data_IF_387188000917
#
_entry.id   IF_387188000917
#
_cell.length_a   1.000
_cell.length_b   1.000
_cell.length_c   1.000
_cell.angle_alpha   90.00
_cell.angle_beta   90.00
_cell.angle_gamma   90.00
#
_symmetry.space_group_name_H-M   'P 1'
#
loop_
_entity.id
_entity.type
_entity.pdbx_description
1 polymer ?
#
# COMPACT_ATOMS: atom_id res chain seq x y z
N UNK A 1 11.37 29.89 -15.72
CA UNK A 1 10.56 29.39 -14.67
C UNK A 1 10.02 27.95 -15.15
N UNK A 2 10.52 26.61 -14.68
CA UNK A 2 10.15 25.38 -15.31
C UNK A 2 8.20 25.58 -14.66
N UNK A 3 7.81 25.68 -15.60
CA UNK A 3 6.05 25.58 -15.04
C UNK A 3 5.88 23.90 -14.72
N UNK A 4 5.80 24.18 -13.30
CA UNK A 4 5.26 22.86 -12.53
C UNK A 4 4.16 22.36 -13.28
N UNK A 5 3.52 21.42 -13.80
CA UNK A 5 2.84 20.85 -14.61
C UNK A 5 2.07 20.00 -13.17
N UNK A 6 0.81 20.05 -12.91
CA UNK A 6 0.42 19.77 -11.99
C UNK A 6 -0.03 17.97 -12.09
N UNK A 7 0.94 17.16 -11.67
CA UNK A 7 1.19 15.68 -11.33
C UNK A 7 -0.58 15.17 -11.24
N UNK A 8 -1.23 15.34 -10.70
CA UNK A 8 -2.83 15.00 -11.20
C UNK A 8 -3.84 16.35 -11.23
N UNK A 9 -4.91 16.08 -12.32
CA UNK A 9 -5.24 17.28 -12.58
C UNK A 9 -7.04 16.84 -13.28
N UNK A 10 -8.07 17.26 -12.53
CA UNK A 10 -9.12 16.54 -12.83
C UNK A 10 -9.46 15.34 -12.26
N UNK A 11 -8.96 14.50 -11.22
CA UNK A 11 -9.05 13.20 -10.70
C UNK A 11 -10.86 13.16 -10.31
N UNK A 12 -11.69 12.63 -10.61
CA UNK A 12 -12.91 12.03 -10.00
C UNK A 12 -12.63 10.69 -9.31
N UNK A 13 -12.87 10.69 -7.97
CA UNK A 13 -12.30 9.58 -7.56
C UNK A 13 -13.14 9.28 -6.08
N UNK A 14 -13.99 7.74 -6.09
CA UNK A 14 -14.76 7.21 -5.05
C UNK A 14 -14.10 6.08 -4.81
N UNK A 15 -13.80 5.78 -3.69
CA UNK A 15 -13.28 4.48 -3.09
C UNK A 15 -14.34 4.11 -2.17
N UNK A 16 -15.09 2.70 -2.58
CA UNK A 16 -15.80 1.73 -1.86
C UNK A 16 -15.21 1.32 -0.66
N UNK A 17 -15.44 1.26 0.70
CA UNK A 17 -15.72 0.36 2.00
C UNK A 17 -14.88 -0.44 1.78
N UNK A 18 -14.13 -1.51 2.52
CA UNK A 18 -13.72 -2.79 2.33
C UNK A 18 -13.85 -3.81 0.85
N UNK A 19 -12.71 -3.13 -0.03
CA UNK A 19 -13.11 -3.12 -1.21
C UNK A 19 -11.68 -3.39 -2.14
N UNK A 20 -11.04 -3.94 -3.16
CA UNK A 20 -10.34 -3.78 -3.80
C UNK A 20 -10.35 -2.80 -4.87
N UNK A 21 -9.20 -1.91 -5.04
CA UNK A 21 -9.36 -0.86 -6.34
C UNK A 21 -7.79 -0.99 -7.05
N UNK A 22 -7.71 -1.21 -8.25
CA UNK A 22 -6.15 -1.33 -8.97
C UNK A 22 -6.17 -0.45 -9.88
N UNK A 23 -5.36 0.87 -9.85
CA UNK A 23 -4.87 1.29 -10.46
C UNK A 23 -3.97 1.41 -11.24
N UNK A 24 -4.40 1.42 -13.13
CA UNK A 24 -3.33 0.71 -14.17
C UNK A 24 -3.29 1.96 -14.72
N UNK A 25 -2.17 1.91 -15.43
CA UNK A 25 -1.28 3.05 -16.04
C UNK A 25 -0.31 2.87 -16.67
N UNK A 26 0.39 3.89 -17.21
CA UNK A 26 1.64 3.34 -18.18
C UNK A 26 2.75 4.11 -17.10
N UNK A 27 4.11 4.13 -17.29
CA UNK A 27 5.21 5.14 -16.26
C UNK A 27 4.19 6.79 -16.28
N UNK A 28 4.71 7.16 -14.74
CA UNK A 28 4.21 8.92 -15.09
C UNK A 28 2.79 9.40 -15.10
N UNK A 29 1.98 8.37 -15.70
CA UNK A 29 0.27 8.21 -15.40
C UNK A 29 -0.32 9.44 -14.09
N UNK A 30 0.66 8.91 -13.02
CA UNK A 30 -0.06 9.78 -11.92
C UNK A 30 -0.05 8.83 -10.90
N UNK A 31 -0.57 7.58 -10.74
CA UNK A 31 -0.59 6.85 -9.75
C UNK A 31 0.07 6.76 -8.28
N UNK A 32 1.35 6.64 -8.37
CA UNK A 32 2.16 7.27 -7.46
C UNK A 32 1.40 8.65 -6.94
N UNK A 33 1.65 9.73 -7.56
CA UNK A 33 1.18 10.83 -7.37
C UNK A 33 -0.37 10.75 -6.32
N UNK A 34 -1.61 9.43 -6.79
CA UNK A 34 -2.74 9.80 -6.10
C UNK A 34 -2.36 8.84 -4.87
N UNK A 35 -1.54 7.68 -5.28
CA UNK A 35 -1.68 7.15 -3.88
C UNK A 35 -0.52 8.10 -2.84
N UNK A 36 0.26 8.64 -3.03
CA UNK A 36 0.37 10.10 -1.93
C UNK A 36 -0.43 11.13 -1.59
N UNK A 37 -1.30 11.43 -2.20
CA UNK A 37 -1.95 12.16 -2.11
C UNK A 37 -3.16 11.34 -0.79
N UNK A 38 -3.49 10.67 -1.44
CA UNK A 38 -4.60 9.49 -0.22
C UNK A 38 -3.86 9.12 0.62
N UNK A 39 -2.58 8.94 0.71
CA UNK A 39 -1.42 8.57 2.20
C UNK A 39 -1.45 10.14 2.80
N UNK A 40 -1.57 11.44 2.56
CA UNK A 40 -1.76 12.42 2.90
C UNK A 40 -0.04 12.87 3.11
N UNK A 41 0.82 12.21 2.27
CA UNK A 41 2.49 12.51 2.28
C UNK A 41 2.64 13.57 1.33
N UNK A 42 1.73 14.05 0.60
CA UNK A 42 1.84 15.26 -0.09
C UNK A 42 0.29 15.95 -0.14
N UNK A 43 0.24 17.40 -0.24
CA UNK A 43 -1.60 18.08 -0.03
C UNK A 43 -1.93 18.08 -1.35
N UNK A 44 -3.77 18.36 -0.99
CA UNK A 44 -4.34 18.54 -2.14
C UNK A 44 -3.54 20.16 -2.38
N UNK A 45 -3.55 20.77 -3.85
CA UNK A 45 -3.53 21.44 -4.37
C UNK A 45 -4.69 22.72 -4.65
N UNK A 46 -5.43 22.19 -5.64
CA UNK A 46 -6.48 22.48 -5.69
C UNK A 46 -7.77 21.49 -5.99
N UNK A 47 -9.32 21.99 -5.75
CA UNK A 47 -9.86 20.96 -6.02
C UNK A 47 -10.39 20.30 -4.48
N UNK A 48 -11.58 19.29 -4.63
CA UNK A 48 -12.09 18.73 -2.81
C UNK A 48 -11.77 17.31 -3.10
N UNK A 49 -11.59 16.92 -1.69
CA UNK A 49 -11.50 15.73 -1.70
C UNK A 49 -11.19 15.27 0.47
N UNK A 50 -12.10 14.26 0.23
CA UNK A 50 -11.94 13.67 1.55
C UNK A 50 -11.22 11.86 1.63
N UNK A 51 -10.68 11.42 2.71
CA UNK A 51 -9.99 10.20 2.48
C UNK A 51 -10.63 10.03 4.13
N UNK A 52 -11.26 8.67 3.97
CA UNK A 52 -11.22 8.51 5.73
C UNK A 52 -12.42 9.52 6.16
N UNK A 53 -13.01 9.59 5.25
CA UNK A 53 -13.95 11.01 6.13
C UNK A 53 -13.01 12.01 6.44
N UNK A 54 -11.69 12.24 6.30
CA UNK A 54 -11.00 13.59 6.80
C UNK A 54 -11.08 14.35 5.42
N UNK A 55 -11.29 15.63 5.35
CA UNK A 55 -10.84 16.76 4.29
C UNK A 55 -9.46 16.57 3.82
N UNK A 56 -9.23 16.63 3.05
CA UNK A 56 -7.83 16.42 2.28
C UNK A 56 -7.00 17.68 2.43
N UNK A 57 -8.04 18.89 2.67
CA UNK A 57 -7.81 20.85 2.37
C UNK A 57 -7.05 21.02 3.66
N UNK A 58 -8.12 20.55 4.78
CA UNK A 58 -8.29 20.84 5.76
C UNK A 58 -7.30 20.33 7.30
N UNK A 59 -7.27 18.81 6.76
CA UNK A 59 -6.55 17.35 7.72
C UNK A 59 -5.31 18.09 8.23
N UNK A 60 -5.54 17.49 9.54
CA UNK A 60 -3.94 17.43 10.34
C UNK A 60 -3.30 15.87 9.52
N UNK A 61 -2.48 16.27 8.28
CA UNK A 61 -2.04 14.93 7.80
C UNK A 61 -1.27 13.88 8.79
N UNK A 62 -0.92 14.17 9.83
CA UNK A 62 -0.64 13.25 11.02
C UNK A 62 -1.96 12.32 11.51
N UNK A 63 -3.30 13.03 11.38
CA UNK A 63 -4.64 11.83 11.37
C UNK A 63 -4.79 11.19 10.51
N UNK A 64 -4.38 11.55 9.19
CA UNK A 64 -4.78 10.88 7.88
C UNK A 64 -3.80 9.47 7.74
N UNK A 65 -2.69 10.22 8.37
CA UNK A 65 -1.62 8.97 8.33
C UNK A 65 -1.36 7.65 9.38
N UNK A 66 -2.28 7.81 10.14
CA UNK A 66 -2.49 7.02 11.51
C UNK A 66 -3.28 6.06 10.98
N UNK A 67 -4.77 6.12 10.22
CA UNK A 67 -5.38 5.70 9.37
C UNK A 67 -4.74 4.93 8.44
N UNK A 68 -3.96 5.15 7.89
CA UNK A 68 -3.40 4.41 6.68
C UNK A 68 -2.04 4.08 6.39
N UNK A 69 -2.24 3.21 5.59
CA UNK A 69 -0.96 1.91 5.36
C UNK A 69 -0.12 2.22 3.64
N UNK A 70 0.85 2.75 4.30
CA UNK A 70 1.97 3.01 2.74
C UNK A 70 2.86 1.96 2.41
N UNK A 71 2.63 1.40 1.61
CA UNK A 71 3.88 0.40 0.76
C UNK A 71 4.00 0.68 -0.34
N UNK A 72 5.69 2.02 -0.72
CA UNK A 72 6.27 2.38 -1.63
C UNK A 72 6.99 1.04 -2.15
N UNK A 73 7.56 1.93 -3.03
CA UNK A 73 8.46 1.14 -3.69
C UNK A 73 9.83 0.75 -2.62
N UNK A 74 10.25 1.73 -2.28
CA UNK A 74 11.81 1.64 -0.91
C UNK A 74 10.88 1.21 0.46
N UNK A 75 11.42 0.06 0.82
CA UNK A 75 10.98 -0.42 1.97
C UNK A 75 11.78 0.32 3.34
N UNK A 76 10.80 0.97 4.19
CA UNK A 76 10.69 1.74 5.19
C UNK A 76 11.29 0.73 6.64
N UNK A 77 12.77 0.06 6.12
CA UNK A 77 13.10 -0.90 7.46
C UNK A 77 15.01 -0.46 7.82
N UNK A 78 15.27 -0.73 9.13
CA UNK A 78 16.61 -0.84 9.33
C UNK A 78 17.22 -2.13 8.69
N UNK A 79 17.91 -1.78 7.93
CA UNK A 79 18.98 -2.71 7.10
C UNK A 79 19.66 -3.74 7.60
N UNK A 80 20.06 -3.31 8.42
CA UNK A 80 21.10 -3.99 9.61
C UNK A 80 20.39 -4.74 11.15
N UNK A 81 19.10 -4.59 10.77
CA UNK A 81 17.93 -5.22 11.91
C UNK A 81 17.62 -6.73 11.18
N UNK A 82 17.63 -7.64 11.76
CA UNK A 82 16.73 -8.40 11.46
C UNK A 82 15.46 -8.59 11.06
N UNK A 83 14.98 -9.68 10.54
CA UNK A 83 13.11 -10.01 10.32
C UNK A 83 12.57 -9.29 11.61
N UNK A 84 12.53 -9.82 12.67
CA UNK A 84 12.03 -10.01 13.90
C UNK A 84 12.58 -8.76 14.36
N UNK A 85 13.84 -7.63 14.65
CA UNK A 85 13.93 -7.01 15.40
C UNK A 85 13.23 -5.43 14.64
N UNK A 86 13.23 -5.74 13.09
CA UNK A 86 12.35 -4.72 12.30
C UNK A 86 10.60 -4.46 13.09
N UNK A 87 10.42 -5.84 13.02
CA UNK A 87 9.12 -6.14 13.24
C UNK A 87 8.73 -5.97 14.72
N UNK A 88 9.73 -5.98 15.57
CA UNK A 88 9.45 -5.70 17.11
C UNK A 88 9.71 -4.18 17.47
N UNK A 89 10.48 -3.74 16.84
CA UNK A 89 10.47 -2.23 16.56
C UNK A 89 9.03 -1.54 16.22
N UNK A 90 8.36 -2.45 14.80
CA UNK A 90 7.08 -1.78 14.64
C UNK A 90 6.00 -2.07 16.18
N UNK A 91 6.03 -3.32 16.36
CA UNK A 91 4.90 -3.49 17.11
C UNK A 91 5.53 -2.63 18.56
N UNK A 92 6.30 -2.49 19.07
CA UNK A 92 6.43 -1.65 20.15
C UNK A 92 5.85 0.07 19.77
N UNK A 93 6.87 0.64 18.43
CA UNK A 93 5.85 2.12 18.53
C UNK A 93 4.41 1.86 18.32
N UNK A 94 3.93 0.99 17.43
CA UNK A 94 1.97 0.59 17.51
C UNK A 94 1.64 0.55 19.04
N UNK A 95 2.35 0.26 20.14
CA UNK A 95 1.55 -0.71 21.02
C UNK A 95 0.99 -1.72 20.77
N UNK A 96 1.15 -2.30 19.94
CA UNK A 96 0.82 -3.57 19.24
C UNK A 96 1.69 -5.04 20.50
N UNK A 97 1.02 -5.58 21.01
CA UNK A 97 1.66 -6.91 21.53
C UNK A 97 2.76 -7.75 20.99
N UNK A 98 4.15 -8.22 21.44
CA UNK A 98 5.17 -8.85 20.51
C UNK A 98 4.83 -10.47 20.22
N UNK A 99 3.57 -10.99 21.01
CA UNK A 99 3.08 -12.16 20.50
C UNK A 99 2.79 -12.53 19.33
N UNK A 100 1.80 -11.36 18.57
CA UNK A 100 1.56 -11.38 17.11
C UNK A 100 2.50 -11.44 16.32
N UNK A 101 4.07 -11.12 16.41
CA UNK A 101 4.70 -11.61 15.71
C UNK A 101 5.15 -12.45 14.71
N UNK A 102 4.85 -13.39 15.59
CA UNK A 102 5.11 -15.20 14.85
C UNK A 102 3.91 -15.30 14.05
N UNK A 103 2.31 -15.06 14.69
CA UNK A 103 1.62 -15.11 13.51
C UNK A 103 1.98 -14.14 12.43
N UNK A 104 1.66 -12.95 12.18
CA UNK A 104 2.35 -12.03 11.63
C UNK A 104 3.13 -12.77 10.20
N UNK A 105 4.49 -13.19 10.87
CA UNK A 105 5.40 -14.05 10.36
C UNK A 105 5.24 -14.99 9.15
N UNK A 106 4.54 -15.96 9.84
CA UNK A 106 3.42 -17.18 9.10
C UNK A 106 2.71 -16.94 8.06
N UNK A 107 2.10 -15.59 8.21
CA UNK A 107 0.95 -14.94 7.24
C UNK A 107 1.78 -14.25 6.02
N UNK A 108 3.04 -13.88 6.35
CA UNK A 108 3.63 -13.06 5.27
C UNK A 108 4.83 -14.19 4.80
N UNK A 109 5.02 -15.65 5.11
CA UNK A 109 5.68 -16.76 4.80
C UNK A 109 7.21 -16.33 5.47
N UNK A 110 7.60 -15.57 6.35
CA UNK A 110 8.84 -14.88 6.64
C UNK A 110 9.38 -16.15 8.13
N UNK A 111 8.57 -16.72 8.82
CA UNK A 111 8.95 -17.30 9.57
C UNK A 111 10.80 -18.11 9.20
N UNK A 112 10.70 -18.86 8.85
CA UNK A 112 12.14 -19.18 8.22
C UNK A 112 13.33 -17.85 8.49
N UNK A 113 13.07 -16.66 7.63
CA UNK A 113 14.02 -15.77 7.85
C UNK A 113 14.27 -14.76 9.29
N UNK A 114 13.26 -15.39 10.23
CA UNK A 114 13.42 -14.49 11.33
C UNK A 114 14.78 -13.60 11.90
N UNK A 115 15.37 -14.33 11.81
CA UNK A 115 16.95 -14.14 12.23
C UNK A 115 17.59 -13.28 11.09
N UNK A 116 17.37 -13.44 9.93
CA UNK A 116 17.88 -12.75 8.24
C UNK A 116 17.86 -11.31 9.11
N UNK A 117 18.80 -10.62 8.80
CA UNK A 117 19.25 -8.92 8.51
C UNK A 117 18.64 -8.98 7.25
N UNK A 118 17.80 -7.62 7.62
CA UNK A 118 16.90 -7.11 6.23
C UNK A 118 17.49 -6.72 4.91
N UNK A 119 18.49 -6.52 5.03
CA UNK A 119 19.45 -6.34 4.22
C UNK A 119 19.65 -7.44 3.24
N UNK A 120 19.69 -8.64 3.54
CA UNK A 120 20.19 -10.24 3.20
C UNK A 120 19.35 -10.18 2.53
N UNK A 121 17.88 -9.94 2.76
CA UNK A 121 16.45 -9.85 1.91
C UNK A 121 16.49 -9.88 0.77
N UNK A 122 16.04 -11.26 -0.08
CA UNK A 122 15.31 -10.47 -1.52
C UNK A 122 14.29 -9.84 -1.75
N UNK A 123 13.97 -9.08 -2.97
CA UNK A 123 12.84 -7.88 -3.22
C UNK A 123 12.14 -8.45 -2.92
N UNK A 124 11.74 -9.49 -3.35
CA UNK A 124 9.80 -10.58 -2.75
C UNK A 124 10.25 -10.21 -1.13
N UNK A 125 10.87 -10.81 -0.73
CA UNK A 125 11.11 -11.15 0.96
C UNK A 125 10.93 -9.76 1.63
N UNK A 126 11.55 -8.59 1.26
CA UNK A 126 11.40 -7.19 1.21
C UNK A 126 9.81 -7.09 1.52
N UNK A 127 9.05 -7.10 0.60
CA UNK A 127 8.17 -6.98 -0.31
C UNK A 127 6.97 -7.38 1.40
N UNK A 128 7.28 -8.57 1.32
CA UNK A 128 6.78 -9.59 2.31
C UNK A 128 6.91 -8.49 3.89
N UNK A 129 8.21 -8.50 4.32
CA UNK A 129 8.40 -8.08 5.35
C UNK A 129 7.68 -6.65 5.76
N UNK A 130 7.49 -5.77 4.61
CA UNK A 130 6.54 -3.87 4.52
C UNK A 130 5.12 -4.40 4.47
N UNK A 131 4.67 -5.75 4.10
CA UNK A 131 2.98 -6.42 4.41
C UNK A 131 2.78 -6.85 5.97
N UNK A 132 4.33 -7.27 6.23
CA UNK A 132 4.27 -7.75 7.78
C UNK A 132 3.90 -6.57 8.83
N UNK A 133 4.42 -5.31 8.46
CA UNK A 133 4.37 -3.87 8.83
C UNK A 133 3.01 -3.76 8.44
N UNK A 134 2.33 -3.72 7.85
CA UNK A 134 1.13 -3.11 7.30
C UNK A 134 0.27 -4.23 8.43
N UNK A 135 0.23 -5.25 8.35
CA UNK A 135 -0.48 -6.21 9.24
C UNK A 135 -0.67 -6.08 10.61
N UNK A 136 0.40 -5.56 11.09
CA UNK A 136 0.74 -5.09 12.56
C UNK A 136 -0.12 -3.79 12.72
N UNK A 137 0.52 -3.00 11.60
CA UNK A 137 -0.34 -1.70 12.18
C UNK A 137 -2.00 -1.59 11.78
N UNK A 138 -2.47 -2.41 10.80
CA UNK A 138 -3.78 -2.69 10.64
C UNK A 138 -4.33 -1.77 10.22
N UNK A 139 -4.15 -0.83 9.23
CA UNK A 139 -4.62 0.40 9.11
C UNK A 139 -6.26 0.18 8.14
N UNK A 140 -6.95 1.19 8.35
CA UNK A 140 -8.03 1.09 7.67
C UNK A 140 -7.65 0.93 5.73
N UNK A 141 -7.26 1.86 5.70
CA UNK A 141 -6.88 2.14 4.12
C UNK A 141 -5.57 1.32 3.93
N UNK A 142 -5.33 0.93 2.74
CA UNK A 142 -3.82 0.27 2.54
C UNK A 142 -3.70 0.97 0.89
N UNK A 143 -2.54 1.27 0.98
CA UNK A 143 -2.06 2.23 -0.40
C UNK A 143 -0.67 1.28 -1.06
N UNK A 144 -0.79 0.55 -2.03
CA UNK A 144 0.46 -0.15 -2.11
C UNK A 144 1.40 -0.05 -3.43
N UNK A 145 2.03 0.52 -3.90
CA UNK A 145 2.94 1.19 -5.14
C UNK A 145 3.62 0.02 -5.63
N UNK A 146 2.74 -0.41 -6.78
CA UNK A 146 3.79 -1.67 -7.57
C UNK A 146 4.04 -2.89 -6.89
N UNK A 147 3.22 -3.34 -5.98
CA UNK A 147 3.37 -4.66 -5.02
C UNK A 147 3.65 -5.73 -5.67
N UNK A 148 3.38 -5.96 -6.95
CA UNK A 148 3.57 -6.96 -7.69
C UNK A 148 4.83 -6.82 -8.64
N UNK A 149 5.33 -5.76 -8.77
CA UNK A 149 6.73 -5.61 -9.55
C UNK A 149 7.53 -6.82 -9.12
N UNK A 150 8.56 -7.41 -9.66
CA UNK A 150 9.67 -8.55 -9.63
C UNK A 150 8.94 -9.55 -8.02
N UNK A 151 7.94 -9.72 -8.41
CA UNK A 151 6.94 -11.04 -8.18
C UNK A 151 6.86 -12.19 -9.18
N UNK A 152 7.25 -13.19 -8.76
CA UNK A 152 7.19 -14.64 -9.47
C UNK A 152 5.53 -14.81 -9.46
N UNK A 153 5.33 -15.84 -9.96
CA UNK A 153 3.53 -16.26 -9.94
C UNK A 153 3.11 -17.03 -8.95
N UNK A 154 4.19 -17.93 -7.94
CA UNK A 154 3.65 -18.10 -6.52
C UNK A 154 3.48 -16.80 -5.56
N UNK A 155 4.53 -16.07 -5.93
CA UNK A 155 4.28 -14.76 -5.18
C UNK A 155 3.47 -13.84 -4.72
N UNK A 156 2.94 -13.54 -6.22
CA UNK A 156 1.59 -13.02 -6.61
C UNK A 156 0.16 -13.68 -6.40
N UNK A 157 0.28 -15.22 -6.54
CA UNK A 157 -0.51 -15.88 -5.91
C UNK A 157 -0.57 -15.39 -4.44
N UNK A 158 -0.01 -15.54 -3.37
CA UNK A 158 0.26 -15.36 -2.14
C UNK A 158 -0.09 -14.07 -2.04
N UNK A 159 0.29 -12.61 -2.59
CA UNK A 159 -0.19 -11.41 -2.45
C UNK A 159 -1.62 -11.33 -3.02
N UNK A 160 -2.08 -11.55 -4.04
CA UNK A 160 -3.63 -11.92 -3.97
C UNK A 160 -4.26 -12.58 -3.15
N UNK A 161 -4.50 -13.59 -2.40
CA UNK A 161 -4.74 -13.95 -1.05
C UNK A 161 -4.68 -13.29 0.28
N UNK A 162 -3.53 -12.65 0.35
CA UNK A 162 -3.48 -11.51 1.25
C UNK A 162 -3.97 -10.30 1.48
N UNK A 163 -4.28 -9.94 0.17
CA UNK A 163 -5.21 -8.76 -0.36
C UNK A 163 -6.51 -8.67 -0.22
N UNK A 164 -7.07 -10.96 -0.54
CA UNK A 164 -8.12 -10.92 -0.20
C UNK A 164 -8.83 -11.03 1.16
N UNK A 165 -8.10 -12.14 1.86
CA UNK A 165 -7.75 -11.92 3.62
C UNK A 165 -8.26 -10.72 4.19
N UNK A 166 -7.14 -9.65 3.68
CA UNK A 166 -7.17 -8.45 4.52
C UNK A 166 -8.47 -7.27 4.33
N UNK A 167 -8.84 -7.68 3.43
CA UNK A 167 -10.46 -6.82 2.48
C UNK A 167 -11.47 -7.49 3.56
N UNK A 168 -11.61 -8.68 3.15
CA UNK A 168 -12.68 -9.45 3.87
C UNK A 168 -12.80 -9.22 5.34
N UNK A 169 -11.73 -8.85 6.29
CA UNK A 169 -11.41 -8.59 7.58
C UNK A 169 -11.99 -6.64 7.36
N UNK A 170 -12.23 -5.99 6.20
CA UNK A 170 -13.12 -4.75 6.53
C UNK A 170 -12.10 -3.76 5.56
N UNK A 171 -11.02 -4.15 5.39
CA UNK A 171 -9.92 -3.02 5.31
C UNK A 171 -10.10 -2.55 3.49
N UNK A 172 -9.43 -1.40 3.18
CA UNK A 172 -9.79 -0.61 1.96
C UNK A 172 -8.83 -0.82 1.45
N UNK A 173 -8.01 -1.72 -0.04
CA UNK A 173 -7.16 -1.70 -0.31
C UNK A 173 -7.06 -0.87 -2.06
N UNK A 174 -6.12 -0.18 -2.19
CA UNK A 174 -5.76 0.54 -3.20
C UNK A 174 -4.31 0.21 -4.32
N UNK A 175 -4.39 -0.33 -4.81
CA UNK A 175 -2.80 -1.17 -5.55
C UNK A 175 -2.32 -0.50 -6.96
N UNK A 176 -1.45 0.13 -7.21
CA UNK A 176 -0.96 0.60 -8.23
C UNK A 176 -0.41 -0.85 -9.25
N UNK A 177 -0.41 -0.75 -10.52
CA UNK A 177 -0.19 -1.83 -11.18
C UNK A 177 0.23 -1.85 -12.44
N UNK A 178 1.00 -2.11 -13.09
CA UNK A 178 1.19 -1.77 -14.83
C UNK A 178 -0.13 -2.61 -15.86
N UNK A 179 -0.28 -3.93 -15.30
CA UNK A 179 -1.46 -4.10 -15.83
C UNK A 179 -2.66 -4.57 -14.69
N UNK A 180 -3.81 -4.99 -15.60
CA UNK A 180 -4.84 -5.24 -14.33
C UNK A 180 -4.59 -6.42 -13.59
N UNK A 181 -4.63 -6.40 -12.31
CA UNK A 181 -4.85 -7.82 -11.16
C UNK A 181 -5.55 -8.83 -11.58
N UNK A 182 -5.17 -9.83 -12.06
CA UNK A 182 -5.33 -11.72 -12.32
C UNK A 182 -5.40 -12.19 -11.50
N UNK A 183 -6.85 -12.18 -11.12
CA UNK A 183 -6.67 -13.22 -9.87
C UNK A 183 -7.86 -13.97 -9.82
N UNK A 184 -8.54 -15.32 -9.72
CA UNK A 184 -9.68 -16.17 -9.82
C UNK A 184 -10.56 -15.90 -8.27
N UNK A 185 -9.85 -15.23 -7.85
CA UNK A 185 -10.19 -15.46 -6.94
C UNK A 185 -10.71 -13.94 -5.94
N UNK A 186 -10.28 -12.48 -6.62
CA UNK A 186 -10.18 -11.23 -6.40
C UNK A 186 -10.99 -10.80 -8.03
N UNK A 187 -12.25 -9.65 -7.49
CA UNK A 187 -13.09 -9.19 -8.67
C UNK A 187 -12.64 -7.65 -8.57
N UNK A 188 -11.07 -6.81 -8.42
CA UNK A 188 -10.88 -5.73 -8.00
C UNK A 188 -11.60 -4.42 -8.67
N UNK A 189 -11.91 -3.84 -8.55
CA UNK A 189 -12.26 -2.33 -9.65
C UNK A 189 -11.22 -1.97 -9.91
N UNK A 190 -11.02 -1.80 -11.34
CA UNK A 190 -10.06 -1.36 -12.35
C UNK A 190 -9.89 -0.33 -12.85
N UNK A 191 -9.29 1.09 -12.41
CA UNK A 191 -9.21 2.86 -12.80
C UNK A 191 -8.07 2.75 -13.60
N UNK A 192 -8.11 3.10 -15.04
CA UNK A 192 -7.74 3.71 -15.73
C UNK A 192 -6.99 4.85 -15.47
N UNK A 193 -5.51 5.48 -15.75
CA UNK A 193 -5.16 6.29 -15.12
C UNK A 193 -3.73 6.74 -16.82
N UNK A 194 -4.58 7.76 -17.07
CA UNK A 194 -3.61 8.62 -17.96
C UNK A 194 -3.41 10.48 -17.81
N UNK A 195 -2.39 11.08 -18.19
CA UNK A 195 -2.27 12.05 -17.86
C UNK A 195 -2.24 12.49 -16.58
N UNK A 196 -2.78 11.84 -15.50
CA UNK A 196 -3.00 12.62 -14.36
C UNK A 196 -4.43 12.58 -14.33
N UNK A 197 -4.99 11.89 -14.89
CA UNK A 197 -6.37 11.61 -14.79
C UNK A 197 -7.09 10.59 -14.96
N UNK A 198 -8.22 9.93 -14.18
CA UNK A 198 -8.65 8.69 -14.80
C UNK A 198 -9.23 9.08 -16.17
N UNK A 199 -9.43 8.18 -16.93
CA UNK A 199 -9.68 7.77 -18.17
C UNK A 199 -10.77 6.89 -18.32
N UNK A 200 -10.95 5.84 -17.51
CA UNK A 200 -11.47 4.63 -17.41
C UNK A 200 -11.53 3.73 -16.45
N UNK A 201 -12.94 2.80 -16.39
CA UNK A 201 -12.96 2.03 -15.24
C UNK A 201 -13.44 0.61 -15.85
N UNK A 202 -13.39 -0.69 -15.39
CA UNK A 202 -13.82 -2.11 -15.43
C UNK A 202 -13.69 -2.94 -14.52
#
# INVERSE_FOLDING_TARGET
>A
MAGVFPLLSGVDLELRASSLTVLVGANGAGKTSLLRLLAGLVGLSAGEGSVLGLDLASVDRRQLRRRVGWLGHEGSFYDDLTVEENLTFAAKALGRPIDELATVLERVDLSSRRATSAKQLSAGQRRRLGLAWLLLRRPELWLLDEPYASLDDDGRTFFAALLGDVVERGATVVVSAHDPLRSAQLRPRTLVMAGGRIVGES
#
